data_IF_645931174239
#
_entry.id   IF_645931174239
#
_cell.length_a   1.000
_cell.length_b   1.000
_cell.length_c   1.000
_cell.angle_alpha   90.00
_cell.angle_beta   90.00
_cell.angle_gamma   90.00
#
_symmetry.space_group_name_H-M   'P 1'
#
loop_
_entity.id
_entity.type
_entity.pdbx_description
1 polymer ?
#
# COMPACT_ATOMS: atom_id res chain seq x y z
N UNK A 1 -14.41 14.27 1.22
CA UNK A 1 -13.72 12.84 0.93
C UNK A 1 -14.70 11.64 0.99
N UNK A 2 -14.73 10.88 0.43
CA UNK A 2 -15.45 9.53 0.16
C UNK A 2 -13.88 8.45 0.90
N UNK A 3 -14.24 7.95 1.85
CA UNK A 3 -12.68 7.51 2.29
C UNK A 3 -12.81 6.06 1.61
N UNK A 4 -13.98 5.43 1.68
CA UNK A 4 -14.33 4.21 0.23
C UNK A 4 -13.24 4.26 -1.07
N UNK A 5 -12.98 5.07 -1.03
CA UNK A 5 -12.64 5.40 -2.56
C UNK A 5 -11.17 5.51 -2.70
N UNK A 6 -10.87 5.93 -1.41
CA UNK A 6 -9.09 6.50 -1.03
C UNK A 6 -8.10 5.03 -1.56
N UNK A 7 -7.00 5.27 -2.78
CA UNK A 7 -5.58 4.32 -3.08
C UNK A 7 -4.70 4.65 -2.37
N UNK A 8 -3.72 4.00 -2.22
CA UNK A 8 -2.61 3.92 -1.33
C UNK A 8 -1.29 3.60 -2.46
N UNK A 9 -1.75 3.53 -3.26
CA UNK A 9 -1.20 3.22 -5.11
C UNK A 9 -0.86 3.97 -5.83
N UNK A 10 0.84 4.61 -6.05
CA UNK A 10 0.80 5.81 -6.67
C UNK A 10 0.16 5.65 -8.02
N UNK A 11 -0.03 6.42 -9.13
CA UNK A 11 -0.46 6.23 -10.60
C UNK A 11 0.72 5.73 -10.95
N UNK A 12 0.32 4.96 -12.09
CA UNK A 12 1.24 4.83 -13.24
C UNK A 12 2.14 3.83 -13.15
N UNK A 13 2.36 3.13 -11.48
CA UNK A 13 3.18 2.20 -11.25
C UNK A 13 3.29 1.04 -11.85
N UNK A 14 2.35 0.56 -12.94
CA UNK A 14 2.20 -0.68 -13.95
C UNK A 14 3.16 -0.24 -15.31
N UNK A 15 3.46 1.03 -15.92
CA UNK A 15 3.96 1.80 -16.52
C UNK A 15 5.61 1.33 -16.27
N UNK A 16 5.78 1.44 -14.88
CA UNK A 16 7.35 0.58 -14.75
C UNK A 16 7.83 -0.78 -14.50
N UNK A 17 7.11 -1.37 -14.89
CA UNK A 17 7.15 -3.10 -15.14
C UNK A 17 8.70 -3.25 -15.52
N UNK A 18 8.97 -3.83 -14.36
CA UNK A 18 10.30 -3.91 -14.92
C UNK A 18 10.55 -5.73 -15.32
N UNK A 19 9.84 -6.65 -15.03
CA UNK A 19 9.70 -7.90 -15.36
C UNK A 19 10.34 -8.60 -17.12
N UNK A 20 9.87 -7.58 -17.99
CA UNK A 20 10.46 -7.42 -19.12
C UNK A 20 11.79 -7.15 -19.28
N UNK A 21 12.65 -6.33 -18.12
CA UNK A 21 14.47 -6.05 -18.50
C UNK A 21 14.85 -6.92 -18.90
N UNK A 22 14.79 -7.91 -17.87
CA UNK A 22 16.06 -9.40 -18.05
C UNK A 22 15.75 -9.98 -19.30
N UNK A 23 14.76 -9.34 -19.89
CA UNK A 23 14.43 -10.04 -21.28
C UNK A 23 15.35 -9.38 -22.32
N UNK A 24 14.81 -8.00 -22.14
CA UNK A 24 15.51 -7.44 -23.30
C UNK A 24 16.96 -6.88 -22.60
N UNK A 25 17.30 -6.95 -22.17
CA UNK A 25 18.88 -6.41 -21.28
C UNK A 25 19.79 -7.54 -20.78
N UNK A 26 19.27 -8.92 -21.42
CA UNK A 26 20.48 -9.80 -20.35
C UNK A 26 21.60 -9.62 -19.85
N UNK A 27 22.89 -8.72 -20.45
CA UNK A 27 24.07 -8.63 -20.65
C UNK A 27 24.11 -7.53 -19.66
N UNK A 28 23.57 -6.68 -20.05
CA UNK A 28 23.97 -5.20 -19.95
C UNK A 28 23.24 -4.89 -18.53
N UNK A 29 22.21 -5.63 -17.99
CA UNK A 29 21.10 -5.02 -16.83
C UNK A 29 21.94 -5.10 -15.55
N UNK A 30 22.11 -4.31 -14.91
CA UNK A 30 22.38 -3.96 -13.15
C UNK A 30 21.49 -4.58 -12.42
N UNK A 31 21.86 -6.00 -11.74
CA UNK A 31 21.44 -6.62 -11.23
C UNK A 31 20.46 -6.22 -10.11
N UNK A 32 21.15 -5.15 -9.47
CA UNK A 32 20.93 -4.72 -7.88
C UNK A 32 20.22 -3.58 -8.26
N UNK A 33 20.04 -3.17 -9.75
CA UNK A 33 19.13 -2.16 -9.84
C UNK A 33 17.74 -2.56 -9.89
N UNK A 34 17.97 -3.75 -10.54
CA UNK A 34 16.77 -4.71 -10.94
C UNK A 34 16.11 -5.09 -9.84
N UNK A 35 16.57 -5.55 -8.59
CA UNK A 35 16.27 -5.95 -7.87
C UNK A 35 15.53 -5.22 -7.36
N UNK A 36 16.11 -3.77 -7.53
CA UNK A 36 15.04 -2.31 -6.32
C UNK A 36 13.95 -2.01 -7.17
N UNK A 37 14.06 -1.83 -8.40
CA UNK A 37 12.80 -2.09 -9.11
C UNK A 37 11.36 -2.69 -9.32
N UNK A 38 12.30 -3.88 -9.07
CA UNK A 38 11.07 -5.31 -8.62
C UNK A 38 10.74 -5.21 -7.36
N UNK A 39 11.25 -5.23 -6.75
CA UNK A 39 10.61 -5.09 -5.43
C UNK A 39 9.80 -3.82 -4.90
N UNK A 40 9.83 -2.85 -5.53
CA UNK A 40 8.54 -1.39 -5.47
C UNK A 40 7.42 -2.34 -6.28
N UNK A 41 8.33 -2.78 -7.65
CA UNK A 41 6.90 -3.13 -8.02
C UNK A 41 5.78 -4.18 -7.98
N UNK A 42 6.62 -5.55 -7.47
CA UNK A 42 5.63 -6.08 -6.32
C UNK A 42 5.29 -5.59 -5.26
N UNK A 43 5.38 -5.09 -4.33
CA UNK A 43 5.16 -4.39 -3.69
C UNK A 43 3.97 -3.50 -3.95
N UNK A 44 3.38 -2.73 -4.73
CA UNK A 44 2.50 -1.97 -5.50
C UNK A 44 1.60 -2.98 -5.73
N UNK A 45 1.82 -3.89 -6.58
CA UNK A 45 1.14 -5.11 -7.14
C UNK A 45 0.37 -5.98 -6.26
N UNK A 46 1.29 -6.40 -5.26
CA UNK A 46 0.25 -7.03 -3.93
C UNK A 46 -0.35 -5.61 -3.31
N UNK A 47 -0.11 -4.81 -2.43
CA UNK A 47 -1.10 -3.57 -2.45
C UNK A 47 -2.14 -3.46 -3.06
N UNK A 48 -2.27 -3.67 -4.60
CA UNK A 48 -3.28 -3.54 -5.28
C UNK A 48 -4.32 -4.34 -5.02
N UNK A 49 -3.61 -5.94 -5.10
CA UNK A 49 -4.81 -7.01 -4.59
C UNK A 49 -5.38 -6.67 -3.11
N UNK A 50 -4.45 -6.53 -2.04
CA UNK A 50 -4.85 -6.43 -1.07
C UNK A 50 -5.85 -5.07 -0.85
N UNK A 51 -5.72 -4.08 -1.32
CA UNK A 51 -6.48 -2.64 -1.61
C UNK A 51 -7.90 -3.49 -2.38
N UNK A 52 -7.91 -3.86 -3.47
CA UNK A 52 -9.01 -4.39 -3.72
C UNK A 52 -9.93 -5.71 -3.06
N UNK A 53 -9.35 -6.44 -2.89
CA UNK A 53 -9.96 -7.33 -1.60
C UNK A 53 -10.40 -6.84 -0.10
N UNK A 54 -10.06 -5.65 0.13
CA UNK A 54 -10.28 -5.01 0.87
C UNK A 54 -12.33 -4.24 0.71
N UNK A 55 -11.38 -2.95 -0.07
CA UNK A 55 -12.69 -2.89 -0.52
C UNK A 55 -14.18 -3.73 -1.06
N UNK A 56 -14.19 -5.16 -1.52
CA UNK A 56 -14.96 -6.09 -1.73
C UNK A 56 -15.82 -6.28 -0.68
N UNK A 57 -15.04 -6.45 0.61
CA UNK A 57 -15.79 -6.41 2.04
C UNK A 57 -16.02 -5.15 2.80
N UNK A 58 -16.05 -4.08 2.15
CA UNK A 58 -16.11 -2.68 2.79
C UNK A 58 -15.36 -2.36 3.51
N UNK A 59 -14.09 -3.08 3.69
CA UNK A 59 -13.25 -2.06 4.27
C UNK A 59 -11.65 -1.11 3.45
N UNK A 60 -10.90 -0.29 4.48
CA UNK A 60 -10.10 -0.11 3.82
C UNK A 60 -8.70 -0.26 4.61
N UNK A 61 -7.53 -0.40 3.88
CA UNK A 61 -6.17 -0.28 3.88
C UNK A 61 -5.93 1.29 4.66
N UNK A 62 -5.78 0.42 6.01
CA UNK A 62 -4.70 1.72 6.89
C UNK A 62 -3.43 1.41 7.26
N UNK A 63 -2.50 2.66 7.06
CA UNK A 63 -1.13 2.16 7.24
C UNK A 63 -1.14 2.01 8.75
N UNK A 64 0.43 1.39 9.14
CA UNK A 64 0.69 1.34 10.83
C UNK A 64 0.82 3.00 10.88
N UNK A 65 1.62 3.71 10.23
CA UNK A 65 1.47 4.81 10.47
C UNK A 65 0.12 6.25 10.80
N UNK A 66 -0.50 5.45 10.23
CA UNK A 66 -2.04 6.31 10.73
C UNK A 66 -2.43 6.09 12.03
N UNK A 67 -2.78 4.73 12.23
CA UNK A 67 -3.29 3.98 13.41
C UNK A 67 -2.31 4.56 14.74
N UNK A 68 -3.26 4.83 15.57
CA UNK A 68 -3.06 4.61 17.23
C UNK A 68 -2.57 3.33 17.59
N UNK A 69 -1.54 3.21 18.18
CA UNK A 69 -0.48 2.00 18.71
C UNK A 69 -1.36 1.03 19.80
N UNK A 70 -2.24 1.36 20.69
CA UNK A 70 -3.18 0.83 21.45
C UNK A 70 -4.24 0.18 20.14
N UNK A 71 -5.07 0.99 19.49
CA UNK A 71 -5.77 0.14 18.09
C UNK A 71 -5.41 -0.52 17.83
N UNK A 72 -3.45 -0.29 17.58
CA UNK A 72 -3.39 -1.26 16.82
C UNK A 72 -3.21 -2.52 17.06
N UNK A 73 -2.63 -2.80 18.47
CA UNK A 73 -2.60 -3.87 19.20
C UNK A 73 -3.67 -4.73 19.13
N UNK A 74 -4.80 -4.11 19.57
CA UNK A 74 -6.26 -4.50 19.55
C UNK A 74 -6.74 -5.36 18.16
N UNK A 75 -6.68 -4.61 16.92
CA UNK A 75 -6.87 -5.27 15.85
C UNK A 75 -5.95 -6.24 15.06
N UNK A 76 -4.88 -5.90 15.33
CA UNK A 76 -3.62 -6.60 15.34
C UNK A 76 -3.04 -7.81 15.14
N UNK A 77 -4.63 -8.67 15.34
CA UNK A 77 -4.59 -10.03 15.36
C UNK A 77 -5.29 -11.08 14.21
N UNK A 78 -6.70 -10.09 14.07
CA UNK A 78 -7.64 -10.30 13.06
C UNK A 78 -7.22 -9.35 11.90
N UNK A 79 -7.23 -7.91 11.98
CA UNK A 79 -7.67 -7.19 10.68
C UNK A 79 -6.03 -6.69 10.33
N UNK A 80 -4.98 -7.31 10.36
CA UNK A 80 -3.14 -7.01 10.15
C UNK A 80 -3.25 -7.83 9.11
N UNK A 81 -3.13 -6.99 7.72
CA UNK A 81 -2.38 -7.46 6.79
C UNK A 81 -1.04 -6.88 6.68
N UNK A 82 0.08 -7.98 6.33
CA UNK A 82 1.49 -7.38 5.83
C UNK A 82 1.52 -7.53 4.65
N UNK A 83 2.19 -6.55 4.22
CA UNK A 83 2.65 -6.33 2.50
C UNK A 83 4.48 -6.00 2.18
N UNK A 84 5.18 -6.88 2.62
CA UNK A 84 6.45 -7.10 2.75
C UNK A 84 7.06 -6.55 3.90
N UNK A 85 7.44 -5.48 4.03
CA UNK A 85 8.51 -4.87 5.17
C UNK A 85 6.63 -4.35 6.01
N UNK A 86 5.84 -3.61 5.06
CA UNK A 86 4.83 -2.78 5.95
C UNK A 86 3.61 -3.74 6.32
N UNK A 87 2.92 -2.85 7.69
CA UNK A 87 1.54 -3.50 7.60
C UNK A 87 0.90 -2.76 7.81
N UNK A 88 -0.70 -2.81 7.34
CA UNK A 88 -1.61 -2.37 6.96
C UNK A 88 -2.64 -3.17 8.39
N UNK A 89 -3.86 -2.29 8.09
CA UNK A 89 -5.06 -2.84 8.99
C UNK A 89 -6.33 -2.19 8.36
N UNK A 90 -6.91 -3.42 7.91
CA UNK A 90 -8.53 -3.75 7.55
C UNK A 90 -9.35 -2.47 8.52
N UNK A 91 -9.51 -1.74 8.55
CA UNK A 91 -10.89 -0.77 8.81
C UNK A 91 -11.83 -0.31 7.90
N UNK A 92 -13.15 -0.38 8.88
CA UNK A 92 -14.33 0.37 8.01
C UNK A 92 -13.67 2.07 7.88
N UNK A 93 -14.37 2.50 6.98
CA UNK A 93 -14.24 4.01 6.80
C UNK A 93 -14.81 4.89 8.25
N UNK A 94 -15.88 4.12 8.77
CA UNK A 94 -16.33 4.64 10.03
C UNK A 94 -15.98 4.33 11.22
N UNK A 95 -15.13 3.18 11.20
CA UNK A 95 -14.49 3.24 12.24
C UNK A 95 -13.02 4.27 12.42
N UNK A 96 -12.83 4.51 11.92
CA UNK A 96 -12.35 5.69 11.88
C UNK A 96 -12.24 6.64 12.89
N UNK A 97 -11.26 7.49 13.40
CA UNK A 97 -11.42 8.51 14.37
C UNK A 97 -10.65 9.58 13.49
N UNK A 98 -11.20 10.86 14.12
CA UNK A 98 -11.07 12.26 13.66
C UNK A 98 -9.32 12.27 13.16
N UNK A 99 -8.37 11.57 14.29
CA UNK A 99 -7.25 11.77 13.92
C UNK A 99 -5.98 11.07 13.13
N UNK A 100 -7.26 9.68 12.63
CA UNK A 100 -6.61 8.27 11.96
C UNK A 100 -7.25 9.24 10.85
N UNK A 101 -7.91 9.84 10.25
CA UNK A 101 -8.42 10.03 8.71
C UNK A 101 -7.77 11.43 8.90
N UNK A 102 -7.34 12.26 9.34
CA UNK A 102 -6.69 12.96 9.07
C UNK A 102 -5.07 12.83 9.03
N UNK A 103 -4.19 11.82 9.18
CA UNK A 103 -2.93 11.03 8.95
C UNK A 103 -3.12 10.52 8.19
N UNK A 104 -4.25 9.73 7.60
CA UNK A 104 -4.33 9.14 6.78
C UNK A 104 -4.45 10.38 5.26
N UNK A 105 -5.02 11.22 5.46
CA UNK A 105 -5.08 11.93 4.31
C UNK A 105 -3.58 12.70 4.06
N UNK A 106 -3.19 13.02 5.08
CA UNK A 106 -1.66 13.69 5.00
C UNK A 106 -0.70 12.22 4.44
N UNK A 107 -0.74 11.26 4.80
CA UNK A 107 -0.29 10.43 4.21
C UNK A 107 -0.34 10.11 2.12
N UNK A 108 -2.03 10.04 2.29
CA UNK A 108 -2.05 9.93 1.18
C UNK A 108 -1.54 11.45 -0.08
N UNK A 109 -1.52 12.43 0.12
CA UNK A 109 -0.85 13.71 -0.05
C UNK A 109 0.99 13.27 -0.22
N UNK A 110 1.37 12.89 0.33
CA UNK A 110 2.64 12.54 0.79
C UNK A 110 2.85 11.54 -0.57
N UNK A 111 2.14 10.38 -0.90
CA UNK A 111 2.02 9.36 -1.60
C UNK A 111 1.53 10.01 -3.22
N UNK A 112 0.75 10.87 -3.40
CA UNK A 112 0.68 11.70 -4.64
C UNK A 112 1.66 12.98 -4.91
N UNK A 113 2.23 13.04 -3.72
CA UNK A 113 3.07 14.30 -4.36
C UNK A 113 4.51 14.10 -4.45
N UNK A 114 4.62 12.47 -4.67
CA UNK A 114 6.23 12.36 -5.07
C UNK A 114 6.18 11.12 -6.05
#
# INVERSE_FOLDING_TARGET
MDYADVSLIPSGYKDKDPRRLPFLYPETLNIVSYAKKAQTFYFYQSLEVAEDLAKRQGFILLPWSCIHWQRAKHYGIDRKVKIGRKSFFLMKPDELTKGEKRKLQEYLEEVKGG
#
